data_IF_655834388054
#
_entry.id   IF_655834388054
#
_cell.length_a   1.000
_cell.length_b   1.000
_cell.length_c   1.000
_cell.angle_alpha   90.00
_cell.angle_beta   90.00
_cell.angle_gamma   90.00
#
_symmetry.space_group_name_H-M   'P 1'
#
loop_
_entity.id
_entity.type
_entity.pdbx_description
1 polymer ?
#
# COMPACT_ATOMS: atom_id res chain seq x y z
N UNK A 1 3.38 22.96 3.30
CA UNK A 1 3.89 21.67 2.73
C UNK A 1 2.36 21.47 2.63
N UNK A 2 2.38 20.24 0.98
CA UNK A 2 0.67 19.79 0.81
C UNK A 2 0.77 18.75 1.13
N UNK A 3 -0.30 18.39 1.99
CA UNK A 3 -0.97 16.94 2.69
C UNK A 3 -2.23 16.89 1.67
N UNK A 4 -1.58 15.17 1.24
CA UNK A 4 -2.73 14.65 0.52
C UNK A 4 -3.83 14.51 1.56
N UNK A 5 -4.95 14.84 1.04
CA UNK A 5 -6.40 14.91 2.15
C UNK A 5 -6.37 13.08 2.29
N UNK A 6 -6.81 13.23 2.91
CA UNK A 6 -7.63 11.20 3.55
C UNK A 6 -9.05 11.39 2.81
N UNK A 7 -9.25 10.54 1.74
CA UNK A 7 -9.89 10.05 1.41
C UNK A 7 -11.37 9.13 2.10
N UNK A 8 -12.48 8.96 1.82
CA UNK A 8 -13.12 7.72 2.30
C UNK A 8 -12.33 6.36 1.76
N UNK A 9 -12.26 6.15 0.35
CA UNK A 9 -11.23 4.82 -0.46
C UNK A 9 -10.43 4.56 0.26
N UNK A 10 -9.62 5.37 1.20
CA UNK A 10 -8.56 5.23 1.58
C UNK A 10 -8.78 4.50 3.05
N UNK A 11 -9.75 5.49 3.62
CA UNK A 11 -10.23 5.09 4.95
C UNK A 11 -11.28 3.57 5.26
N UNK A 12 -11.52 3.41 4.14
CA UNK A 12 -11.66 1.56 3.75
C UNK A 12 -11.16 0.25 3.78
N UNK A 13 -9.97 0.96 2.90
CA UNK A 13 -8.51 -0.12 3.07
C UNK A 13 -7.99 0.01 4.82
N UNK A 14 -8.22 1.04 5.40
CA UNK A 14 -7.64 1.36 7.07
C UNK A 14 -8.25 0.22 7.44
N UNK A 15 -9.89 0.76 7.69
CA UNK A 15 -10.60 -0.04 7.78
C UNK A 15 -10.71 -1.51 8.18
N UNK A 16 -10.28 -2.62 6.82
CA UNK A 16 -9.99 -3.89 6.57
C UNK A 16 -8.79 -3.92 7.21
N UNK A 17 -7.28 -3.23 7.12
CA UNK A 17 -6.31 -3.38 7.63
C UNK A 17 -6.28 -3.47 9.76
N UNK A 18 -6.70 -2.55 9.62
CA UNK A 18 -7.32 -2.37 11.54
C UNK A 18 -7.85 -3.39 11.85
N UNK A 19 -8.81 -4.59 11.47
CA UNK A 19 -9.56 -5.58 11.63
C UNK A 19 -8.83 -6.45 11.58
N UNK A 20 -7.89 -6.68 10.84
CA UNK A 20 -6.89 -7.65 10.89
C UNK A 20 -5.51 -7.14 11.63
N UNK A 21 -5.46 -6.25 12.09
CA UNK A 21 -4.55 -5.88 13.21
C UNK A 21 -4.96 -6.00 14.62
N UNK A 22 -6.24 -6.49 14.81
CA UNK A 22 -6.52 -6.25 15.72
C UNK A 22 -6.99 -5.43 16.81
N UNK A 23 -6.83 -3.62 15.80
CA UNK A 23 -7.18 -2.43 16.30
C UNK A 23 -8.06 -1.59 16.04
N UNK A 24 -9.34 -2.19 15.46
CA UNK A 24 -10.62 -1.85 14.50
C UNK A 24 -11.12 -0.45 15.85
N UNK A 25 -10.77 -1.69 16.99
CA UNK A 25 -12.14 -0.48 17.80
C UNK A 25 -11.25 1.11 18.09
N UNK A 26 -9.96 0.90 18.30
CA UNK A 26 -9.22 2.50 18.53
C UNK A 26 -9.39 3.00 17.11
N UNK A 27 -9.77 2.33 16.01
CA UNK A 27 -9.49 3.15 14.96
C UNK A 27 -10.85 3.79 14.75
N UNK A 28 -12.10 2.83 15.09
CA UNK A 28 -13.18 3.38 15.33
C UNK A 28 -13.61 5.01 16.12
N UNK A 29 -12.98 5.10 17.34
CA UNK A 29 -12.78 5.82 18.48
C UNK A 29 -12.39 6.97 17.66
N UNK A 30 -11.03 6.84 16.87
CA UNK A 30 -10.28 8.15 16.28
C UNK A 30 -11.03 8.52 14.98
N UNK A 31 -11.88 7.57 14.19
CA UNK A 31 -12.32 8.11 13.06
C UNK A 31 -14.34 8.43 13.03
N UNK A 32 -14.20 9.53 14.30
CA UNK A 32 -16.13 10.11 13.96
C UNK A 32 -16.42 10.09 12.52
N UNK A 33 -16.15 10.25 11.56
CA UNK A 33 -16.77 10.60 9.95
C UNK A 33 -16.54 9.12 9.64
N UNK A 34 -16.81 8.57 10.15
CA UNK A 34 -16.73 7.14 9.40
C UNK A 34 -18.47 6.58 9.84
N UNK A 35 -19.18 8.02 11.00
CA UNK A 35 -20.42 7.26 11.22
C UNK A 35 -21.08 8.92 10.50
N UNK A 36 -22.74 8.11 10.71
CA UNK A 36 -23.65 9.33 9.90
C UNK A 36 -23.79 9.93 11.41
N UNK A 37 -24.81 11.06 11.15
CA UNK A 37 -25.57 11.87 12.09
C UNK A 37 -26.46 11.02 13.06
N UNK A 38 -26.75 10.20 12.89
CA UNK A 38 -27.39 9.16 13.62
C UNK A 38 -26.79 7.79 14.28
N UNK A 39 -25.47 8.46 14.02
CA UNK A 39 -24.32 7.32 14.18
C UNK A 39 -24.24 5.83 14.17
N UNK A 40 -25.21 5.92 13.11
CA UNK A 40 -24.86 4.67 12.30
C UNK A 40 -23.65 4.70 10.89
N UNK A 41 -23.05 3.21 11.06
CA UNK A 41 -21.56 3.27 9.86
C UNK A 41 -22.01 3.63 8.17
N UNK A 42 -21.49 4.78 8.23
CA UNK A 42 -21.54 4.83 6.47
C UNK A 42 -21.68 3.79 5.80
N UNK A 43 -22.42 3.64 4.41
CA UNK A 43 -22.77 3.00 3.48
C UNK A 43 -21.34 1.93 2.92
N UNK A 44 -20.05 2.63 2.49
CA UNK A 44 -18.90 2.13 2.61
C UNK A 44 -18.06 1.20 3.70
N UNK A 45 -18.43 2.11 4.66
CA UNK A 45 -18.14 1.04 6.07
C UNK A 45 -19.13 -0.32 6.45
N UNK A 46 -19.96 -0.25 6.20
CA UNK A 46 -20.67 -1.20 6.32
C UNK A 46 -20.29 -2.60 4.89
N UNK A 47 -19.51 -1.89 3.79
CA UNK A 47 -18.94 -2.87 3.09
C UNK A 47 -17.50 -3.60 3.23
N UNK A 48 -17.49 -2.57 3.99
CA UNK A 48 -15.89 -2.80 4.88
C UNK A 48 -16.41 -3.99 5.39
N UNK A 49 -17.13 -4.04 6.40
CA UNK A 49 -17.17 -5.13 7.31
C UNK A 49 -18.10 -6.51 6.48
N UNK A 50 -18.33 -6.50 4.96
CA UNK A 50 -18.85 -7.48 4.42
C UNK A 50 -17.69 -8.04 3.58
N UNK A 51 -16.40 -6.86 3.34
CA UNK A 51 -15.28 -7.59 2.83
C UNK A 51 -14.74 -8.19 3.80
N UNK A 52 -14.74 -7.91 5.42
CA UNK A 52 -13.89 -8.86 6.54
C UNK A 52 -14.89 -10.15 6.29
N UNK A 53 -16.04 -10.20 6.54
CA UNK A 53 -16.68 -11.23 6.42
C UNK A 53 -16.24 -12.24 5.77
N UNK A 54 -16.50 -11.84 4.27
CA UNK A 54 -15.95 -12.45 2.90
C UNK A 54 -14.58 -13.18 2.81
N UNK A 55 -13.67 -12.35 3.93
CA UNK A 55 -12.49 -13.02 3.65
C UNK A 55 -12.01 -14.25 4.57
N UNK A 56 -12.43 -13.37 5.97
CA UNK A 56 -12.75 -14.69 6.70
C UNK A 56 -13.56 -15.93 6.73
N UNK A 57 -14.02 -16.31 5.67
CA UNK A 57 -14.83 -17.27 5.35
C UNK A 57 -13.97 -18.00 4.34
N UNK A 58 -12.56 -17.60 3.71
CA UNK A 58 -11.74 -18.10 2.98
C UNK A 58 -10.65 -18.97 3.82
N UNK A 59 -10.59 -20.00 3.54
CA UNK A 59 -9.39 -20.76 4.52
C UNK A 59 -8.12 -20.28 3.63
N UNK A 60 -8.09 -20.27 2.61
CA UNK A 60 -6.72 -20.22 1.63
C UNK A 60 -5.84 -18.28 2.17
N UNK A 61 -7.67 -17.41 2.37
CA UNK A 61 -6.55 -16.26 2.56
C UNK A 61 -6.79 -16.11 3.70
N UNK A 62 -7.47 -16.52 4.36
CA UNK A 62 -6.75 -16.53 6.02
C UNK A 62 -5.50 -17.19 6.74
N UNK A 63 -4.75 -18.39 5.81
CA UNK A 63 -3.75 -19.11 5.96
C UNK A 63 -2.55 -18.02 5.68
N UNK A 64 -3.19 -17.34 4.49
CA UNK A 64 -2.04 -16.44 4.21
C UNK A 64 -1.94 -15.35 4.72
N UNK A 65 -2.73 -15.14 5.34
CA UNK A 65 -2.77 -13.72 6.52
C UNK A 65 -2.27 -14.60 8.02
N UNK A 66 -2.28 -15.54 8.30
CA UNK A 66 -1.59 -16.21 10.18
C UNK A 66 -0.94 -15.87 10.47
N UNK A 67 0.16 -15.00 9.81
CA UNK A 67 1.36 -14.85 10.52
C UNK A 67 1.64 -13.87 11.33
N UNK A 68 2.53 -13.50 12.12
CA UNK A 68 2.61 -12.25 12.96
C UNK A 68 2.04 -10.85 12.43
N UNK A 69 1.45 -9.81 13.15
CA UNK A 69 1.09 -9.23 12.51
C UNK A 69 1.48 -7.58 12.76
N UNK A 70 1.62 -7.07 11.82
CA UNK A 70 2.43 -5.94 11.80
C UNK A 70 3.93 -5.70 12.80
N UNK A 71 4.56 -6.83 12.11
CA UNK A 71 5.96 -7.25 12.58
C UNK A 71 6.88 -5.96 11.66
N UNK A 72 7.48 -5.43 12.64
CA UNK A 72 8.28 -4.52 12.32
C UNK A 72 10.00 -4.63 12.25
N UNK A 73 10.32 -4.15 11.17
CA UNK A 73 11.87 -4.09 10.93
C UNK A 73 12.62 -3.03 10.28
N UNK A 74 13.98 -2.59 11.22
CA UNK A 74 14.18 -1.59 10.76
C UNK A 74 15.43 -2.27 10.12
N UNK A 75 16.05 -1.31 9.13
CA UNK A 75 17.10 -1.85 8.65
C UNK A 75 18.40 -0.85 8.03
N UNK A 76 19.16 -1.23 7.41
CA UNK A 76 19.45 -0.45 6.75
C UNK A 76 19.97 -0.71 5.29
N UNK A 77 19.80 -0.23 4.37
CA UNK A 77 19.86 -1.21 2.70
C UNK A 77 20.41 0.41 1.64
N UNK A 78 21.38 0.10 0.48
CA UNK A 78 22.10 0.60 -0.14
C UNK A 78 21.82 2.49 0.51
N UNK A 79 22.83 2.12 1.97
CA UNK A 79 23.31 3.58 2.55
C UNK A 79 22.67 4.23 3.09
N UNK A 80 20.77 3.65 2.80
CA UNK A 80 19.79 4.75 3.87
C UNK A 80 18.72 3.60 5.02
N UNK A 81 18.37 4.62 5.96
CA UNK A 81 17.85 3.58 6.80
C UNK A 81 16.35 3.57 6.05
N UNK A 82 15.86 2.04 6.23
CA UNK A 82 14.23 1.47 5.87
C UNK A 82 13.85 1.23 7.20
N UNK A 83 12.48 1.07 7.31
CA UNK A 83 11.24 0.31 8.37
C UNK A 83 10.19 -0.25 7.42
N UNK A 84 10.21 -1.18 7.64
CA UNK A 84 9.17 -2.30 7.20
C UNK A 84 7.88 -2.54 8.40
N UNK A 85 6.87 -2.70 7.81
CA UNK A 85 5.85 -2.90 8.70
C UNK A 85 4.95 -4.00 7.85
N UNK A 86 5.17 -5.15 8.19
CA UNK A 86 4.59 -6.44 7.75
C UNK A 86 3.29 -6.46 8.03
N UNK A 87 2.54 -7.17 7.09
CA UNK A 87 0.58 -7.11 7.60
C UNK A 87 0.31 -8.55 8.39
N UNK A 88 1.20 -9.31 7.25
CA UNK A 88 1.82 -10.88 8.15
C UNK A 88 3.06 -11.46 7.67
N UNK A 89 3.40 -11.58 8.61
CA UNK A 89 5.08 -12.03 8.83
C UNK A 89 5.19 -13.70 9.09
N UNK A 90 4.93 -14.77 8.18
CA UNK A 90 5.46 -15.99 8.79
C UNK A 90 6.57 -16.77 8.52
N UNK A 91 7.35 -16.67 9.60
CA UNK A 91 8.48 -16.77 10.03
C UNK A 91 9.35 -18.65 8.94
N UNK A 92 10.06 -18.77 8.51
CA UNK A 92 10.55 -19.90 7.56
C UNK A 92 9.12 -20.13 6.41
N UNK A 93 8.15 -19.13 6.34
CA UNK A 93 7.08 -19.55 5.37
C UNK A 93 7.19 -18.77 4.09
N UNK A 94 6.56 -16.98 5.16
CA UNK A 94 6.22 -16.34 4.20
C UNK A 94 5.98 -14.80 4.29
N UNK A 95 6.25 -14.01 3.29
CA UNK A 95 6.02 -12.57 3.75
C UNK A 95 4.43 -12.06 3.00
N UNK A 96 3.24 -11.76 3.87
CA UNK A 96 1.98 -11.29 2.59
C UNK A 96 1.65 -10.29 3.29
N UNK A 97 1.29 -9.66 2.65
CA UNK A 97 0.47 -7.64 2.23
C UNK A 97 -1.00 -7.88 1.76
N UNK A 98 -1.41 -7.19 3.12
CA UNK A 98 -2.89 -7.29 2.32
C UNK A 98 -3.47 -6.12 1.79
N UNK A 99 -4.02 -6.32 0.59
CA UNK A 99 -5.03 -4.89 -0.31
C UNK A 99 -6.19 -5.07 -0.46
N UNK A 100 -6.82 -4.22 0.08
CA UNK A 100 -8.26 -3.32 -0.25
C UNK A 100 -8.16 -3.17 -1.58
N UNK A 101 -8.18 -3.17 -2.84
CA UNK A 101 -8.13 -2.76 -3.85
C UNK A 101 -9.98 -2.03 -4.73
N UNK A 102 -9.74 -0.89 -5.55
CA UNK A 102 -11.13 -0.83 -6.49
C UNK A 102 -11.40 -2.47 -7.28
N UNK A 103 -10.54 -2.76 -7.89
CA UNK A 103 -10.65 -3.75 -8.91
C UNK A 103 -9.32 -4.28 -9.42
N UNK A 104 -9.59 -6.05 -9.46
CA UNK A 104 -8.00 -6.61 -9.57
C UNK A 104 -7.24 -6.25 -10.69
N UNK A 105 -7.65 -5.93 -11.70
CA UNK A 105 -7.21 -5.58 -12.98
C UNK A 105 -6.40 -4.41 -13.11
N UNK A 106 -6.63 -3.38 -11.83
CA UNK A 106 -5.50 -2.29 -11.43
C UNK A 106 -4.68 -2.70 -10.24
N UNK A 107 -3.92 -3.85 -10.38
CA UNK A 107 -3.34 -4.39 -9.19
C UNK A 107 -1.62 -3.89 -9.70
N UNK A 108 -1.55 -3.97 -11.14
CA UNK A 108 -0.20 -3.34 -11.25
C UNK A 108 0.32 -2.02 -11.48
N UNK A 109 -0.86 -1.55 -11.33
CA UNK A 109 -0.40 0.07 -11.48
C UNK A 109 0.40 1.18 -10.79
N UNK A 110 -0.10 -0.23 -8.62
CA UNK A 110 0.47 0.06 -7.83
C UNK A 110 1.67 0.18 -7.24
N UNK A 111 2.50 -0.93 -8.47
CA UNK A 111 3.86 -1.13 -8.05
C UNK A 111 4.04 -1.62 -6.78
N UNK A 112 2.93 -3.01 -6.22
CA UNK A 112 3.20 -3.48 -5.72
C UNK A 112 4.63 -4.24 -4.96
N UNK A 113 5.37 -4.59 -6.25
CA UNK A 113 6.77 -5.42 -6.68
C UNK A 113 7.75 -4.52 -5.86
N UNK A 114 8.09 -3.07 -5.84
CA UNK A 114 8.85 -2.07 -5.19
C UNK A 114 8.26 -2.33 -3.51
N UNK A 115 7.52 -2.58 -3.21
CA UNK A 115 7.34 -2.85 -1.87
C UNK A 115 7.68 -3.89 -1.27
N UNK A 116 6.75 -5.11 -1.83
CA UNK A 116 7.56 -6.47 -1.88
C UNK A 116 8.92 -7.21 -1.75
N UNK A 117 9.85 -6.29 -3.15
CA UNK A 117 11.24 -6.12 -3.00
C UNK A 117 12.16 -5.79 -1.70
N UNK A 118 11.40 -4.64 -1.21
CA UNK A 118 12.28 -3.81 0.13
C UNK A 118 11.50 -4.91 1.10
N UNK A 119 10.61 -5.09 1.25
CA UNK A 119 10.03 -5.80 2.73
C UNK A 119 10.95 -7.36 2.72
N UNK A 120 11.13 -7.73 1.28
CA UNK A 120 11.63 -9.15 1.42
C UNK A 120 13.20 -9.20 1.61
N UNK A 121 13.76 -8.47 1.22
CA UNK A 121 15.38 -7.81 1.57
C UNK A 121 15.33 -7.03 2.97
N UNK A 122 14.30 -6.67 3.48
CA UNK A 122 14.06 -5.95 5.00
C UNK A 122 14.11 -7.46 5.88
N UNK A 123 13.69 -8.47 5.51
CA UNK A 123 13.48 -9.47 6.28
C UNK A 123 14.73 -10.35 6.13
N UNK A 124 15.12 -10.73 5.04
CA UNK A 124 16.68 -11.22 4.46
C UNK A 124 17.61 -10.14 5.24
N UNK A 125 17.96 -9.46 5.53
CA UNK A 125 18.52 -8.60 6.51
C UNK A 125 18.64 -8.64 7.36
N UNK A 126 17.11 -8.47 8.36
CA UNK A 126 17.15 -8.50 9.49
C UNK A 126 16.89 -10.49 10.29
N UNK A 127 16.92 -11.62 9.57
CA UNK A 127 16.87 -12.36 9.84
C UNK A 127 17.60 -13.67 9.49
N UNK A 128 18.22 -13.49 8.13
CA UNK A 128 18.88 -14.64 7.23
C UNK A 128 18.00 -15.12 6.04
N UNK A 129 16.76 -15.21 6.53
CA UNK A 129 15.95 -15.91 6.00
C UNK A 129 15.68 -15.14 4.25
N UNK A 130 15.66 -15.46 3.10
CA UNK A 130 15.13 -14.57 1.83
C UNK A 130 13.31 -16.02 1.65
N UNK A 131 12.44 -15.25 2.21
CA UNK A 131 11.13 -15.49 2.18
C UNK A 131 10.36 -15.19 0.69
N UNK A 132 9.04 -16.15 0.33
CA UNK A 132 8.24 -15.53 -0.71
C UNK A 132 7.60 -14.46 -0.54
N UNK A 133 6.99 -13.35 -0.73
CA UNK A 133 6.31 -12.53 -0.97
C UNK A 133 5.09 -12.64 -2.00
N UNK A 134 3.60 -12.67 -0.77
CA UNK A 134 2.16 -12.66 -1.47
C UNK A 134 1.72 -11.49 -1.57
N UNK A 135 0.84 -10.84 -2.12
CA UNK A 135 -0.39 -10.09 -2.13
C UNK A 135 -1.53 -10.96 -1.62
N UNK A 136 -1.84 -10.53 -0.67
CA UNK A 136 -3.57 -11.24 -0.31
C UNK A 136 -4.46 -10.11 -0.83
N UNK A 137 -5.39 -10.23 -1.70
CA UNK A 137 -5.90 -9.00 -2.35
C UNK A 137 -7.78 -9.14 -2.24
N UNK A 138 -8.49 -8.84 -2.19
CA UNK A 138 -9.44 -7.98 -2.32
C UNK A 138 -10.24 -6.93 -2.78
N UNK A 139 -11.11 -7.23 -3.45
CA UNK A 139 -11.88 -6.06 -4.33
C UNK A 139 -12.89 -5.54 -3.61
N UNK A 140 -13.45 -4.19 -3.56
CA UNK A 140 -14.74 -3.45 -3.49
C UNK A 140 -15.87 -3.45 -4.21
N UNK A 141 -15.51 -4.58 -5.00
CA UNK A 141 -16.84 -4.95 -6.58
C UNK A 141 -18.30 -4.95 -5.63
N UNK A 142 -19.09 -5.04 -6.33
CA UNK A 142 -20.31 -5.31 -5.73
C UNK A 142 -20.30 -7.22 -4.94
N UNK A 143 -19.95 -7.79 -6.26
CA UNK A 143 -19.00 -8.67 -6.44
C UNK A 143 -17.98 -8.89 -6.20
N UNK A 144 -17.25 -9.23 -4.75
CA UNK A 144 -15.97 -9.34 -4.46
C UNK A 144 -15.58 -10.48 -4.88
N UNK A 145 -14.06 -9.94 -5.79
CA UNK A 145 -13.22 -10.72 -6.11
C UNK A 145 -12.21 -10.64 -4.87
N UNK A 146 -11.51 -12.13 -4.84
CA UNK A 146 -9.99 -12.07 -3.96
C UNK A 146 -9.71 -13.68 -4.49
N UNK A 147 -7.67 -13.35 -4.22
CA UNK A 147 -6.78 -13.83 -4.66
C UNK A 147 -5.84 -14.12 -4.06
N UNK A 148 -4.84 -14.85 -3.71
CA UNK A 148 -3.43 -14.59 -3.18
C UNK A 148 -2.59 -14.78 -4.21
N UNK A 149 -1.54 -13.29 -4.85
CA UNK A 149 -0.81 -13.38 -5.99
C UNK A 149 0.43 -13.46 -5.25
N UNK A 150 1.18 -14.16 -5.39
CA UNK A 150 2.55 -14.57 -5.64
C UNK A 150 3.39 -13.62 -6.27
N UNK A 151 4.26 -12.81 -5.85
CA UNK A 151 5.01 -11.91 -6.63
C UNK A 151 6.68 -12.27 -7.04
N UNK A 152 6.70 -13.28 -8.19
CA UNK A 152 8.02 -13.95 -8.65
C UNK A 152 8.97 -13.07 -8.16
N UNK A 153 10.19 -14.03 -8.02
CA UNK A 153 11.37 -13.27 -7.58
C UNK A 153 11.96 -12.75 -8.30
N UNK A 154 11.97 -13.20 -10.18
CA UNK A 154 11.97 -12.37 -10.72
C UNK A 154 11.68 -10.66 -11.00
N UNK A 155 10.44 -10.70 -10.75
CA UNK A 155 10.05 -9.36 -10.66
C UNK A 155 10.53 -8.42 -9.50
N UNK A 156 10.62 -9.36 -7.73
CA UNK A 156 11.52 -8.71 -6.84
C UNK A 156 12.63 -8.14 -7.04
N UNK A 157 13.53 -9.11 -7.66
CA UNK A 157 14.50 -8.99 -7.80
C UNK A 157 14.88 -7.66 -8.95
N UNK A 158 14.27 -7.10 -9.99
CA UNK A 158 14.39 -6.18 -10.73
C UNK A 158 13.48 -5.04 -9.93
N UNK A 159 12.92 -5.25 -9.29
CA UNK A 159 12.05 -4.28 -8.49
C UNK A 159 13.35 -3.35 -7.43
N UNK A 160 14.18 -4.39 -6.89
CA UNK A 160 15.18 -4.07 -6.05
C UNK A 160 16.08 -3.38 -6.54
N UNK A 161 16.54 -3.60 -7.88
CA UNK A 161 17.21 -3.07 -8.63
C UNK A 161 16.73 -1.57 -8.96
N UNK A 162 15.58 -1.08 -9.27
CA UNK A 162 15.44 0.14 -9.69
C UNK A 162 15.20 0.93 -7.93
N UNK A 163 15.07 0.28 -6.87
CA UNK A 163 15.51 0.76 -5.58
C UNK A 163 16.77 1.19 -5.96
N UNK A 164 17.63 0.87 -6.07
CA UNK A 164 19.16 0.76 -5.38
C UNK A 164 19.18 2.01 -6.74
N UNK A 165 19.19 2.06 -7.95
CA UNK A 165 19.54 3.10 -8.76
C UNK A 165 18.75 4.31 -8.23
N UNK A 166 17.73 4.44 -7.82
CA UNK A 166 16.68 6.01 -7.37
C UNK A 166 16.94 5.91 -5.76
N UNK A 167 17.11 5.36 -5.35
CA UNK A 167 17.02 5.45 -3.58
C UNK A 167 17.92 6.66 -3.08
N UNK A 168 19.45 7.10 -3.58
CA UNK A 168 20.47 8.08 -3.05
C UNK A 168 20.08 9.37 -3.50
N UNK A 169 18.99 9.24 -5.06
CA UNK A 169 18.89 10.62 -5.44
C UNK A 169 17.33 11.03 -4.54
N UNK A 170 16.53 10.25 -4.09
CA UNK A 170 15.36 10.35 -2.65
C UNK A 170 15.93 10.86 -1.76
N UNK A 171 17.10 10.61 -1.53
CA UNK A 171 17.96 10.70 0.00
C UNK A 171 17.87 11.92 -0.28
N UNK A 172 18.79 12.45 -1.47
CA UNK A 172 19.30 13.79 -1.48
C UNK A 172 18.45 14.99 -1.53
N UNK A 173 16.72 14.47 -1.94
CA UNK A 173 15.76 15.50 -2.18
C UNK A 173 15.12 15.21 -0.69
N UNK A 174 15.01 14.76 -0.05
CA UNK A 174 14.47 14.58 1.08
C UNK A 174 15.47 15.10 2.36
N UNK A 175 16.98 15.03 2.28
CA UNK A 175 18.00 16.34 2.99
C UNK A 175 17.95 17.50 2.08
N UNK A 176 17.15 18.15 0.87
CA UNK A 176 17.43 19.04 0.73
C UNK A 176 18.30 19.23 -0.38
N UNK A 177 19.05 18.50 -0.91
CA UNK A 177 20.06 18.66 -1.76
C UNK A 177 19.85 19.04 -3.11
N UNK A 178 18.83 18.17 -3.66
CA UNK A 178 18.26 18.26 -5.11
C UNK A 178 16.82 18.65 -4.81
N UNK A 179 16.38 19.51 -5.57
CA UNK A 179 15.08 19.83 -6.29
C UNK A 179 14.38 18.77 -6.78
N UNK A 180 13.40 18.20 -6.12
CA UNK A 180 11.97 17.23 -6.97
C UNK A 180 11.51 17.41 -8.44
N UNK A 181 11.83 17.01 -9.09
CA UNK A 181 11.44 16.70 -10.51
C UNK A 181 9.54 16.73 -10.59
N UNK A 182 9.12 17.86 -11.23
CA UNK A 182 7.38 17.96 -11.01
C UNK A 182 7.04 17.41 -12.52
N UNK A 183 6.14 16.28 -12.38
CA UNK A 183 5.36 15.37 -13.23
C UNK A 183 4.36 16.62 -13.56
N UNK A 184 3.70 17.47 -13.42
CA UNK A 184 2.88 18.41 -13.80
C UNK A 184 1.81 18.13 -14.04
N UNK A 185 1.02 16.98 -13.43
CA UNK A 185 0.02 15.94 -13.52
C UNK A 185 -0.67 15.41 -12.16
N UNK A 186 -0.18 15.57 -10.97
CA UNK A 186 -0.24 14.95 -9.69
C UNK A 186 -0.65 16.71 -8.77
N UNK A 187 -1.49 16.19 -7.68
CA UNK A 187 -2.28 16.95 -7.34
C UNK A 187 -1.43 17.97 -6.61
N UNK A 188 -0.16 17.53 -6.12
CA UNK A 188 0.85 18.85 -5.77
C UNK A 188 1.35 19.49 -7.06
N UNK A 189 1.45 19.28 -8.14
CA UNK A 189 2.06 19.53 -9.02
C UNK A 189 0.99 20.89 -9.96
N UNK A 190 -0.40 20.24 -9.78
CA UNK A 190 -1.37 20.97 -9.83
C UNK A 190 -2.20 22.26 -9.16
N UNK A 191 -1.63 21.54 -7.55
CA UNK A 191 -1.74 22.94 -6.61
C UNK A 191 -0.63 24.30 -6.77
N UNK A 192 0.26 23.70 -6.96
CA UNK A 192 1.64 25.12 -7.06
C UNK A 192 1.65 25.69 -8.64
N UNK A 193 0.89 24.98 -9.59
CA UNK A 193 1.00 25.57 -11.22
C UNK A 193 0.15 26.92 -11.29
N UNK A 194 1.28 27.89 -11.84
CA UNK A 194 0.25 29.15 -12.13
C UNK A 194 0.00 28.69 -13.77
N UNK A 195 -1.32 29.30 -14.14
CA UNK A 195 -2.00 29.62 -15.14
C UNK A 195 -0.97 30.08 -16.69
N UNK A 196 -0.47 29.41 -17.51
CA UNK A 196 0.02 30.10 -18.68
C UNK A 196 -1.07 30.12 -19.83
N UNK A 197 0.07 30.70 -20.86
CA UNK A 197 -1.15 30.52 -22.39
C UNK A 197 -0.46 29.65 -23.21
N UNK A 198 -1.30 28.92 -23.45
CA UNK A 198 -0.81 27.93 -24.47
C UNK A 198 -1.55 27.41 -25.16
N UNK A 199 -0.99 26.50 -26.75
CA UNK A 199 -1.63 26.50 -27.49
C UNK A 199 -2.69 25.33 -27.76
N UNK A 200 -4.05 25.66 -28.41
CA UNK A 200 -4.69 24.39 -27.73
C UNK A 200 -4.45 22.88 -28.88
N UNK A 201 -3.31 23.07 -29.89
CA UNK A 201 -2.72 21.95 -30.46
C UNK A 201 -2.20 21.18 -29.25
N UNK A 202 -1.34 21.37 -28.40
CA UNK A 202 -0.37 20.76 -27.40
C UNK A 202 -1.70 19.41 -26.67
N UNK A 203 -2.75 19.90 -26.60
CA UNK A 203 -3.84 18.96 -26.34
C UNK A 203 -4.25 17.98 -26.87
N UNK A 204 -4.38 17.91 -28.16
CA UNK A 204 -4.19 17.16 -29.07
C UNK A 204 -2.73 15.87 -29.50
N UNK A 205 -2.10 16.18 -28.25
CA UNK A 205 -0.41 15.72 -28.61
C UNK A 205 -0.22 14.44 -27.24
N UNK A 206 -1.28 14.37 -27.02
CA UNK A 206 -1.49 13.67 -25.32
C UNK A 206 -2.33 12.56 -25.64
#
# INVERSE_FOLDING_TARGET
>A
KYERPTTRALLVGSFVDRYFEGTLDEFLKENPALYTRKHELRAEFKRANQIIEAVKTDPKFMDAMSGEKQRIFTFELFGVKWKAKLDSYNPGKAITDLKVVARMDKLPMWRYDIQGAVYQKGVEIATGEKLPFYLAVVTKERVMDRDIWQIPQSTLDMALRQVEENVGRYADIKAGLLEPVHCGRCDYCKSIKQAAVRNYNELLEV
#
